data_IF_613993219803
#
_entry.id   IF_613993219803
#
_cell.length_a   1.000
_cell.length_b   1.000
_cell.length_c   1.000
_cell.angle_alpha   90.00
_cell.angle_beta   90.00
_cell.angle_gamma   90.00
#
_symmetry.space_group_name_H-M   'P 1'
#
loop_
_entity.id
_entity.type
_entity.pdbx_description
1 polymer ?
#
# COMPACT_ATOMS: atom_id res chain seq x y z
N UNK A 1 15.22 34.65 41.76
CA UNK A 1 14.50 34.73 40.38
C UNK A 1 15.31 33.78 39.45
N UNK A 2 14.57 32.64 39.13
CA UNK A 2 14.89 31.65 38.61
C UNK A 2 13.89 30.53 38.30
N UNK A 3 12.61 30.49 37.63
CA UNK A 3 12.00 29.91 37.65
C UNK A 3 11.50 29.20 35.95
N UNK A 4 12.22 30.23 35.02
CA UNK A 4 11.61 30.22 33.71
C UNK A 4 12.58 29.34 33.02
N UNK A 5 13.75 29.18 33.53
CA UNK A 5 14.94 27.80 32.33
C UNK A 5 14.29 26.65 32.58
N UNK A 6 14.07 26.15 33.90
CA UNK A 6 13.27 24.80 34.55
C UNK A 6 12.58 24.43 33.66
N UNK A 7 11.20 25.03 33.35
CA UNK A 7 9.91 24.69 32.50
C UNK A 7 10.55 24.58 30.69
N UNK A 8 11.56 25.60 30.02
CA UNK A 8 11.97 25.55 29.37
C UNK A 8 12.63 24.07 28.71
N UNK A 9 13.22 24.03 29.52
CA UNK A 9 14.38 22.70 29.22
C UNK A 9 13.64 21.17 29.58
N UNK A 10 12.09 21.30 30.45
CA UNK A 10 11.64 20.29 30.62
C UNK A 10 10.86 19.88 29.25
N UNK A 11 9.87 21.02 28.95
CA UNK A 11 9.40 21.08 27.91
C UNK A 11 10.00 20.66 26.38
N UNK A 12 11.19 21.50 26.14
CA UNK A 12 12.42 20.57 25.06
C UNK A 12 12.72 19.36 25.16
N UNK A 13 13.02 18.79 26.27
CA UNK A 13 13.10 17.21 26.74
C UNK A 13 11.88 16.61 26.57
N UNK A 14 10.79 16.86 26.76
CA UNK A 14 9.75 16.08 26.43
C UNK A 14 9.45 16.05 25.13
N UNK A 15 9.77 16.98 23.98
CA UNK A 15 9.35 17.29 23.07
C UNK A 15 10.44 16.68 22.43
N UNK A 16 11.42 16.38 22.64
CA UNK A 16 12.63 15.51 22.00
C UNK A 16 12.06 13.68 22.57
N UNK A 17 11.97 13.74 23.45
CA UNK A 17 11.76 12.08 23.91
C UNK A 17 10.33 11.81 22.73
N UNK A 18 9.05 12.93 22.79
CA UNK A 18 7.89 12.35 21.92
C UNK A 18 8.79 12.22 20.52
N UNK A 19 9.19 12.77 19.87
CA UNK A 19 9.85 13.10 18.47
C UNK A 19 10.92 11.94 18.08
N UNK A 20 11.35 11.11 19.55
CA UNK A 20 11.77 9.56 19.26
C UNK A 20 11.16 8.93 18.72
N UNK A 21 9.66 8.44 19.21
CA UNK A 21 9.02 7.28 18.43
C UNK A 21 8.60 6.69 17.65
N UNK A 22 8.46 8.17 16.85
CA UNK A 22 8.04 7.85 14.89
C UNK A 22 8.85 6.84 14.39
N UNK A 23 9.78 6.30 14.96
CA UNK A 23 10.84 5.82 13.94
C UNK A 23 10.32 3.55 14.04
N UNK A 24 9.61 3.45 15.61
CA UNK A 24 9.20 2.16 15.95
C UNK A 24 7.97 2.45 15.02
N UNK A 25 6.80 3.12 15.28
CA UNK A 25 6.09 3.30 14.43
C UNK A 25 6.02 2.80 12.87
N UNK A 26 6.97 3.37 12.10
CA UNK A 26 7.72 3.81 10.62
C UNK A 26 8.26 1.89 10.28
N UNK A 27 8.86 1.48 11.31
CA UNK A 27 9.28 -0.25 10.92
C UNK A 27 8.16 -0.81 11.39
N UNK A 28 7.47 -0.84 11.98
CA UNK A 28 5.79 -1.71 12.25
C UNK A 28 5.59 -1.44 11.30
N UNK A 29 4.91 -0.35 10.81
CA UNK A 29 4.03 -0.57 9.74
C UNK A 29 4.08 -0.49 8.57
N UNK A 30 5.93 -0.52 7.97
CA UNK A 30 6.48 -1.42 6.84
C UNK A 30 6.49 -3.07 7.03
N UNK A 31 6.66 -3.36 8.39
CA UNK A 31 6.65 -4.97 8.04
C UNK A 31 5.15 -5.26 8.36
N UNK A 32 3.67 -4.47 8.97
CA UNK A 32 2.71 -4.75 8.28
C UNK A 32 1.86 -4.75 7.07
N UNK A 33 2.91 -3.84 6.34
CA UNK A 33 2.29 -3.81 5.00
C UNK A 33 3.27 -4.65 3.97
N UNK A 34 4.63 -5.20 4.76
CA UNK A 34 5.32 -5.99 3.75
C UNK A 34 4.27 -7.67 4.47
N UNK A 35 3.96 -7.52 5.04
CA UNK A 35 3.50 -8.85 5.58
C UNK A 35 2.38 -9.21 4.62
N UNK A 36 1.15 -7.89 4.28
CA UNK A 36 0.50 -7.78 3.42
C UNK A 36 0.40 -8.71 2.31
N UNK A 37 1.33 -8.55 1.80
CA UNK A 37 2.34 -9.37 0.17
C UNK A 37 1.79 -10.96 0.85
N UNK A 38 2.43 -11.30 1.71
CA UNK A 38 2.41 -13.23 2.27
C UNK A 38 1.23 -13.47 2.50
N UNK A 39 0.41 -12.61 3.32
CA UNK A 39 -0.78 -12.97 3.38
C UNK A 39 -1.62 -13.19 2.57
N UNK A 40 -1.72 -12.53 1.34
CA UNK A 40 -2.43 -12.13 0.58
C UNK A 40 -2.06 -13.09 -0.79
N UNK A 41 -0.99 -13.39 -0.85
CA UNK A 41 -0.47 -14.81 -1.40
C UNK A 41 -1.29 -15.89 -1.18
N UNK A 42 -1.40 -16.48 0.53
CA UNK A 42 -1.54 -17.76 0.88
C UNK A 42 -3.27 -17.63 0.72
N UNK A 43 -4.15 -16.43 1.29
CA UNK A 43 -5.60 -16.46 1.41
C UNK A 43 -5.73 -16.51 -0.51
N UNK A 44 -5.03 -15.79 -1.46
CA UNK A 44 -5.65 -15.68 -2.93
C UNK A 44 -5.40 -16.98 -3.50
N UNK A 45 -4.74 -18.15 -2.65
CA UNK A 45 -4.74 -19.41 -3.53
C UNK A 45 -5.61 -20.44 -3.72
N UNK A 46 -6.37 -19.87 -2.25
CA UNK A 46 -7.39 -20.88 -1.72
C UNK A 46 -8.64 -20.06 -2.13
N UNK A 47 -8.73 -18.97 -1.84
CA UNK A 47 -10.55 -18.13 -2.10
C UNK A 47 -10.01 -17.60 -3.45
N UNK A 48 -9.19 -17.46 -4.13
CA UNK A 48 -9.28 -16.52 -4.99
C UNK A 48 -8.95 -14.89 -4.74
N UNK A 49 -8.95 -14.11 -5.94
CA UNK A 49 -8.19 -12.87 -6.02
C UNK A 49 -9.40 -11.75 -5.44
N UNK A 50 -10.57 -12.28 -5.93
CA UNK A 50 -11.93 -10.86 -5.85
C UNK A 50 -12.52 -11.93 -4.12
N UNK A 51 -12.31 -13.01 -3.87
CA UNK A 51 -12.93 -13.09 -2.53
C UNK A 51 -11.78 -12.88 -1.01
N UNK A 52 -10.53 -12.84 -1.55
CA UNK A 52 -9.98 -12.39 -0.96
C UNK A 52 -9.84 -10.79 -0.45
N UNK A 53 -9.25 -10.24 -1.88
CA UNK A 53 -10.19 -9.00 -1.49
C UNK A 53 -10.98 -8.18 -0.86
N UNK A 54 -12.32 -8.86 -1.39
CA UNK A 54 -13.31 -8.77 -0.27
C UNK A 54 -13.76 -8.98 1.30
N UNK A 55 -12.93 -10.38 1.72
CA UNK A 55 -12.91 -10.74 3.07
C UNK A 55 -11.91 -9.56 3.50
N UNK A 56 -10.67 -9.17 2.89
CA UNK A 56 -9.81 -8.21 3.32
C UNK A 56 -10.35 -6.91 3.90
N UNK A 57 -11.21 -6.28 2.65
CA UNK A 57 -11.42 -5.04 3.02
C UNK A 57 -13.25 -4.80 3.95
N UNK A 58 -13.98 -6.26 4.15
CA UNK A 58 -14.94 -6.38 4.73
C UNK A 58 -14.21 -6.79 5.87
N UNK A 59 -13.49 -7.19 6.77
CA UNK A 59 -12.32 -7.35 7.90
C UNK A 59 -12.30 -6.17 8.18
N UNK A 60 -11.75 -5.74 7.93
CA UNK A 60 -11.28 -4.22 8.01
C UNK A 60 -12.06 -2.69 8.07
N UNK A 61 -13.18 -3.06 7.38
CA UNK A 61 -14.35 -2.18 7.61
C UNK A 61 -15.06 -2.43 8.77
N UNK A 62 -15.46 -3.79 9.33
CA UNK A 62 -15.89 -4.13 10.62
C UNK A 62 -15.48 -4.00 11.80
N UNK A 63 -13.74 -3.90 11.59
CA UNK A 63 -12.72 -3.50 12.34
C UNK A 63 -12.71 -1.81 12.87
N UNK A 64 -12.68 -0.88 11.99
CA UNK A 64 -12.56 0.06 11.80
C UNK A 64 -13.57 1.15 12.21
N UNK A 65 -15.11 0.26 11.75
CA UNK A 65 -16.43 0.89 11.64
C UNK A 65 -16.90 1.57 13.45
N UNK A 66 -16.77 0.18 14.20
CA UNK A 66 -16.72 0.99 16.06
C UNK A 66 -16.26 1.60 15.95
N UNK A 67 -14.32 2.16 15.75
CA UNK A 67 -14.13 3.11 15.92
C UNK A 67 -14.56 4.95 15.58
N UNK A 68 -15.24 4.87 14.32
CA UNK A 68 -16.02 5.50 13.88
C UNK A 68 -17.71 6.02 14.65
N UNK A 69 -18.01 4.96 15.02
CA UNK A 69 -18.92 5.51 15.93
C UNK A 69 -18.71 5.61 17.29
N UNK A 70 -17.78 5.41 18.09
CA UNK A 70 -17.32 5.85 19.34
C UNK A 70 -16.86 7.05 19.73
N UNK A 71 -16.22 7.14 18.51
CA UNK A 71 -15.19 9.24 17.82
C UNK A 71 -16.22 9.80 17.52
N UNK A 72 -17.86 9.68 17.43
CA UNK A 72 -19.18 10.29 17.02
C UNK A 72 -19.30 11.07 15.59
N UNK A 73 -18.39 10.12 14.83
CA UNK A 73 -17.67 10.68 13.15
C UNK A 73 -18.96 9.75 11.86
N UNK A 74 -19.72 9.07 12.91
CA UNK A 74 -21.31 8.39 11.90
C UNK A 74 -21.95 9.63 11.09
N UNK A 75 -22.10 10.81 11.42
CA UNK A 75 -22.52 11.71 10.51
C UNK A 75 -22.07 11.98 9.72
N UNK A 76 -20.17 12.11 9.43
CA UNK A 76 -19.22 12.59 8.72
C UNK A 76 -19.45 11.79 7.56
N UNK A 77 -19.40 10.45 8.15
CA UNK A 77 -18.88 9.32 7.45
C UNK A 77 -20.34 9.10 6.18
N UNK A 78 -21.79 9.29 6.48
CA UNK A 78 -22.66 9.08 6.03
C UNK A 78 -23.27 10.41 4.98
N UNK A 79 -22.41 12.00 5.45
CA UNK A 79 -22.16 12.88 4.57
C UNK A 79 -21.28 12.93 3.35
N UNK A 80 -20.26 11.69 3.49
CA UNK A 80 -19.12 11.46 2.22
C UNK A 80 -18.79 10.31 2.08
N UNK A 81 -19.94 9.44 1.87
CA UNK A 81 -20.02 7.99 1.54
C UNK A 81 -19.91 7.97 -0.18
N UNK A 82 -20.22 9.06 -0.78
CA UNK A 82 -20.45 8.92 -2.13
C UNK A 82 -18.27 8.77 -2.02
N UNK A 83 -17.84 9.63 -2.25
CA UNK A 83 -16.41 10.18 -2.07
C UNK A 83 -15.85 9.19 -1.87
N UNK A 84 -16.02 8.52 -0.34
CA UNK A 84 -15.51 7.53 0.48
C UNK A 84 -15.43 6.34 -0.77
N UNK A 85 -16.66 6.07 -1.15
CA UNK A 85 -16.67 5.18 -1.97
C UNK A 85 -16.72 4.97 -2.67
N UNK A 86 -16.08 5.67 -4.12
CA UNK A 86 -14.68 5.80 -4.84
C UNK A 86 -13.61 5.81 -4.62
N UNK A 87 -12.82 6.15 -3.62
CA UNK A 87 -11.38 6.18 -2.91
C UNK A 87 -11.63 4.52 -2.93
N UNK A 88 -12.40 3.89 -2.20
CA UNK A 88 -12.37 2.65 -1.57
C UNK A 88 -12.53 1.91 -2.83
N UNK A 89 -12.93 2.27 -4.25
CA UNK A 89 -12.31 0.91 -5.27
C UNK A 89 -11.26 1.00 -5.73
N UNK A 90 -11.10 2.86 -6.05
CA UNK A 90 -9.45 3.27 -6.61
C UNK A 90 -8.06 2.31 -5.57
N UNK A 91 -8.82 2.70 -4.07
CA UNK A 91 -7.32 2.55 -3.23
C UNK A 91 -7.59 0.65 -2.68
N UNK A 92 -8.55 0.25 -2.67
CA UNK A 92 -8.99 -1.22 -1.76
C UNK A 92 -9.12 -2.27 -2.72
N UNK A 93 -10.34 -1.71 -3.42
CA UNK A 93 -11.18 -2.64 -4.53
C UNK A 93 -10.11 -3.10 -5.84
N UNK A 94 -10.15 -2.13 -6.82
CA UNK A 94 -9.33 -2.82 -8.08
C UNK A 94 -7.70 -2.75 -7.59
N UNK A 95 -7.45 -2.36 -6.89
CA UNK A 95 -5.88 -3.03 -6.13
C UNK A 95 -5.42 -3.83 -5.99
N UNK A 96 -6.52 -4.29 -5.01
CA UNK A 96 -6.27 -5.60 -3.85
C UNK A 96 -6.55 -6.87 -4.59
N UNK A 97 -7.38 -6.80 -5.53
CA UNK A 97 -7.49 -7.88 -6.72
C UNK A 97 -6.61 -7.84 -7.63
N UNK A 98 -5.88 -6.87 -8.10
CA UNK A 98 -5.19 -7.04 -8.96
C UNK A 98 -4.19 -7.82 -8.35
N UNK A 99 -3.40 -7.53 -7.55
CA UNK A 99 -2.40 -7.47 -6.39
C UNK A 99 -2.43 -9.07 -5.66
N UNK A 100 -3.45 -9.46 -6.11
CA UNK A 100 -3.76 -10.99 -5.46
C UNK A 100 -4.14 -11.72 -6.90
N UNK A 101 -4.42 -11.28 -7.97
CA UNK A 101 -4.49 -12.26 -9.45
C UNK A 101 -2.76 -11.89 -9.31
N UNK A 102 -2.55 -11.33 -9.57
CA UNK A 102 -0.61 -11.17 -9.94
C UNK A 102 0.28 -11.96 -9.18
N UNK A 103 -0.23 -12.25 -7.65
CA UNK A 103 0.43 -13.01 -6.33
C UNK A 103 0.29 -14.69 -7.01
N UNK A 104 -0.93 -15.07 -7.90
CA UNK A 104 -0.44 -16.57 -7.99
C UNK A 104 0.35 -16.79 -9.46
N UNK A 105 1.28 -15.54 -10.09
CA UNK A 105 2.11 -15.75 -10.81
C UNK A 105 3.73 -15.43 -10.65
N UNK A 106 3.32 -14.35 -9.30
CA UNK A 106 4.80 -13.38 -9.53
C UNK A 106 5.12 -13.66 -8.06
N UNK A 107 6.50 -13.58 -7.66
CA UNK A 107 6.87 -13.44 -6.28
C UNK A 107 6.12 -12.32 -5.30
N UNK A 108 6.25 -12.49 -3.92
CA UNK A 108 5.91 -11.58 -3.00
C UNK A 108 6.74 -10.33 -3.49
N UNK A 109 7.99 -10.75 -3.43
CA UNK A 109 8.73 -9.68 -3.23
C UNK A 109 9.05 -8.84 -4.88
N UNK A 110 8.46 -9.38 -5.47
CA UNK A 110 8.24 -8.83 -6.81
C UNK A 110 7.18 -7.80 -6.96
N UNK A 111 5.88 -8.17 -6.55
CA UNK A 111 4.92 -7.70 -6.57
C UNK A 111 5.19 -6.46 -5.55
N UNK A 112 5.66 -6.35 -4.75
CA UNK A 112 5.89 -5.53 -3.47
C UNK A 112 7.32 -4.47 -4.07
N UNK A 113 8.24 -4.59 -5.04
CA UNK A 113 8.89 -4.17 -5.68
C UNK A 113 8.10 -3.17 -6.39
N UNK A 114 7.38 -3.97 -7.39
CA UNK A 114 6.43 -2.93 -8.15
C UNK A 114 5.35 -2.09 -7.39
N UNK A 115 5.10 -2.67 -5.98
CA UNK A 115 4.31 -1.58 -5.37
C UNK A 115 4.88 -0.17 -5.20
N UNK A 116 6.05 -0.34 -4.80
CA UNK A 116 7.10 0.88 -4.66
C UNK A 116 7.37 2.17 -5.86
N UNK A 117 6.53 1.60 -6.99
CA UNK A 117 6.27 2.81 -7.46
C UNK A 117 5.50 3.68 -7.65
N UNK A 118 4.08 3.47 -6.75
CA UNK A 118 3.14 4.33 -6.67
C UNK A 118 3.45 5.34 -6.34
N UNK A 119 4.35 6.30 -5.66
CA UNK A 119 4.75 7.54 -5.36
C UNK A 119 4.91 8.10 -6.52
N UNK A 120 5.59 6.89 -7.43
CA UNK A 120 6.06 8.08 -8.88
C UNK A 120 4.58 7.65 -9.63
N UNK A 121 3.75 7.10 -10.26
CA UNK A 121 2.23 7.36 -10.62
C UNK A 121 1.83 8.60 -9.71
N UNK A 122 2.00 8.45 -8.41
CA UNK A 122 1.45 10.02 -7.82
C UNK A 122 2.06 11.05 -8.54
N UNK A 123 2.84 11.46 -9.02
CA UNK A 123 3.52 12.62 -9.01
C UNK A 123 3.19 12.71 -10.52
N UNK A 124 3.33 12.05 -11.61
CA UNK A 124 2.75 11.48 -12.53
C UNK A 124 1.43 12.20 -12.69
N UNK A 125 0.19 11.39 -11.59
CA UNK A 125 -1.32 11.92 -11.68
C UNK A 125 -1.39 13.06 -11.30
N UNK A 126 -0.59 13.34 -10.66
CA UNK A 126 -0.73 15.22 -9.99
C UNK A 126 0.04 16.25 -10.58
N UNK A 127 0.63 15.47 -11.77
CA UNK A 127 0.91 16.42 -12.74
C UNK A 127 -0.08 16.76 -13.92
N UNK A 128 -0.62 15.04 -14.32
CA UNK A 128 -1.40 15.35 -14.97
C UNK A 128 -3.21 16.09 -14.75
N UNK A 129 -3.05 15.80 -13.61
CA UNK A 129 -4.60 16.21 -13.07
C UNK A 129 -4.60 17.41 -12.22
N UNK A 130 -3.77 17.80 -11.41
CA UNK A 130 -3.46 18.49 -10.72
C UNK A 130 -2.81 19.65 -11.00
N UNK A 131 -2.73 20.04 -12.54
CA UNK A 131 -1.66 20.93 -12.65
C UNK A 131 0.15 20.75 -12.02
N UNK A 132 0.12 20.09 -11.15
CA UNK A 132 1.50 20.34 -10.43
C UNK A 132 2.56 20.13 -10.80
N UNK A 133 3.28 20.93 -11.97
CA UNK A 133 3.78 20.70 -12.64
C UNK A 133 5.60 20.19 -11.91
N UNK A 134 6.14 19.21 -12.62
CA UNK A 134 7.61 18.23 -11.76
C UNK A 134 8.60 19.57 -12.31
N UNK A 135 9.54 19.66 -11.51
CA UNK A 135 10.62 19.74 -11.64
C UNK A 135 11.44 18.98 -12.57
N UNK A 136 12.68 19.53 -13.27
CA UNK A 136 13.76 19.04 -13.82
C UNK A 136 14.07 17.25 -13.14
N UNK A 137 14.56 17.37 -11.81
CA UNK A 137 14.54 16.90 -10.88
C UNK A 137 13.61 15.53 -10.87
N UNK A 138 12.66 15.65 -10.90
CA UNK A 138 11.54 15.16 -10.43
C UNK A 138 10.93 14.04 -12.14
N UNK A 139 10.97 14.78 -12.81
CA UNK A 139 11.11 14.24 -14.37
C UNK A 139 12.02 12.92 -14.73
N UNK A 140 13.63 13.55 -14.36
CA UNK A 140 14.44 12.19 -14.10
C UNK A 140 14.29 11.09 -12.91
N UNK A 141 13.36 11.89 -12.04
CA UNK A 141 13.33 10.62 -11.45
C UNK A 141 11.94 9.38 -12.03
N UNK A 142 11.65 10.07 -12.39
CA UNK A 142 10.28 9.67 -13.45
C UNK A 142 10.79 8.51 -14.54
N UNK A 143 11.55 9.06 -15.36
CA UNK A 143 12.53 8.25 -16.13
C UNK A 143 13.31 7.39 -15.39
N UNK A 144 14.33 7.09 -14.54
CA UNK A 144 15.13 6.38 -13.75
C UNK A 144 13.67 5.11 -13.12
N UNK A 145 13.08 5.49 -12.51
CA UNK A 145 11.76 4.81 -11.79
C UNK A 145 11.29 3.61 -12.88
N UNK A 146 10.82 4.37 -14.00
CA UNK A 146 10.41 3.73 -15.39
C UNK A 146 11.31 2.12 -16.20
N UNK A 147 12.84 2.97 -16.41
CA UNK A 147 13.82 2.16 -16.53
C UNK A 147 14.14 0.89 -15.42
N UNK A 148 13.69 0.97 -13.61
CA UNK A 148 13.56 0.10 -13.03
C UNK A 148 12.66 -1.31 -13.30
N UNK A 149 11.34 -0.18 -13.95
CA UNK A 149 10.10 -1.25 -14.20
C UNK A 149 10.29 -1.93 -15.40
N UNK A 150 11.17 -1.22 -16.59
CA UNK A 150 11.24 -2.23 -17.39
C UNK A 150 12.75 -3.36 -17.57
N UNK A 151 13.70 -2.67 -16.57
CA UNK A 151 14.20 -3.94 -16.19
C UNK A 151 13.91 -5.39 -15.75
N UNK A 152 13.12 -5.09 -14.18
CA UNK A 152 12.22 -6.12 -13.99
C UNK A 152 11.35 -6.36 -14.25
N UNK A 153 10.35 -6.00 -15.99
CA UNK A 153 9.85 -6.52 -16.29
C UNK A 153 10.48 -7.56 -18.04
N UNK A 154 11.45 -7.06 -18.39
CA UNK A 154 12.56 -8.12 -18.98
C UNK A 154 13.23 -8.81 -18.60
N UNK A 155 13.17 -9.67 -17.25
CA UNK A 155 13.68 -10.48 -16.44
C UNK A 155 12.18 -11.77 -16.24
N UNK A 156 11.31 -10.60 -16.05
CA UNK A 156 10.09 -11.87 -15.79
C UNK A 156 9.41 -12.26 -17.06
N UNK A 157 9.54 -11.62 -18.09
CA UNK A 157 9.19 -12.24 -19.71
C UNK A 157 10.19 -12.41 -21.03
N UNK A 158 11.23 -12.63 -20.47
CA UNK A 158 12.65 -13.08 -21.23
C UNK A 158 12.55 -14.48 -21.32
N UNK A 159 13.58 -14.83 -22.05
CA UNK A 159 13.97 -16.48 -22.58
C UNK A 159 14.81 -16.76 -20.91
N UNK A 160 14.52 -17.86 -19.94
CA UNK A 160 14.92 -18.20 -18.69
C UNK A 160 14.07 -17.42 -17.54
N UNK A 161 12.70 -17.13 -17.70
CA UNK A 161 12.13 -15.95 -16.73
C UNK A 161 11.69 -17.37 -15.70
N UNK A 162 12.17 -16.92 -14.51
CA UNK A 162 12.29 -17.63 -13.29
C UNK A 162 10.90 -17.48 -12.72
N UNK A 163 9.98 -16.72 -13.81
CA UNK A 163 8.36 -17.02 -12.74
C UNK A 163 7.70 -18.19 -13.27
N UNK A 164 7.11 -19.19 -12.33
CA UNK A 164 6.81 -20.35 -12.33
C UNK A 164 5.79 -20.11 -13.48
N UNK A 165 5.24 -21.09 -13.96
CA UNK A 165 3.69 -20.90 -14.79
C UNK A 165 2.91 -21.39 -14.02
N UNK A 166 1.83 -19.68 -14.10
CA UNK A 166 0.71 -19.69 -13.09
C UNK A 166 -0.20 -20.97 -12.86
N UNK A 167 -0.54 -21.24 -11.28
CA UNK A 167 -1.60 -22.38 -11.29
C UNK A 167 -3.03 -21.72 -12.18
N UNK A 168 -2.94 -20.67 -13.12
CA UNK A 168 -3.72 -20.12 -13.71
C UNK A 168 -3.86 -20.01 -15.01
N UNK A 169 -2.58 -20.69 -15.44
CA UNK A 169 -2.11 -20.58 -16.84
C UNK A 169 -1.71 -19.19 -17.57
N UNK A 170 -1.82 -18.23 -16.57
CA UNK A 170 -1.94 -16.86 -16.63
C UNK A 170 -0.59 -16.47 -17.28
N UNK A 171 -0.57 -15.81 -18.33
CA UNK A 171 1.23 -15.44 -18.62
C UNK A 171 1.80 -13.89 -17.83
N UNK A 172 3.02 -14.49 -17.31
CA UNK A 172 3.55 -13.15 -16.13
C UNK A 172 3.19 -11.90 -16.66
N UNK A 173 3.12 -11.22 -17.54
CA UNK A 173 3.06 -9.75 -18.37
C UNK A 173 1.62 -9.58 -17.86
N UNK A 174 0.66 -10.27 -17.63
CA UNK A 174 -0.43 -10.28 -17.52
C UNK A 174 -0.81 -9.52 -15.37
N UNK A 175 0.35 -10.25 -14.63
CA UNK A 175 0.63 -10.13 -13.47
C UNK A 175 1.41 -8.92 -13.21
N UNK A 176 1.89 -8.84 -14.06
CA UNK A 176 2.72 -7.48 -13.93
C UNK A 176 1.85 -6.06 -14.76
N UNK A 177 1.02 -6.23 -15.62
CA UNK A 177 0.04 -5.04 -15.90
C UNK A 177 -0.78 -5.00 -14.52
N UNK A 178 -1.28 -5.54 -14.14
CA UNK A 178 -2.21 -6.08 -12.72
C UNK A 178 -1.38 -5.40 -11.97
N UNK A 179 -0.58 -5.28 -11.25
CA UNK A 179 0.42 -4.78 -10.57
C UNK A 179 0.62 -3.18 -11.01
N UNK A 180 0.83 -3.12 -12.05
CA UNK A 180 1.02 -1.39 -12.73
C UNK A 180 -0.52 -0.79 -12.34
N UNK A 181 -1.56 -1.29 -12.61
CA UNK A 181 -3.17 -0.83 -12.73
C UNK A 181 -3.11 -0.61 -11.10
N UNK A 182 -2.67 -1.89 -10.12
CA UNK A 182 -3.08 -1.31 -8.86
C UNK A 182 -2.27 -0.56 -8.68
N UNK A 183 -0.77 0.30 -8.79
CA UNK A 183 -0.29 1.16 -8.35
C UNK A 183 -0.82 2.71 -9.25
N UNK A 184 -1.29 2.69 -9.96
CA UNK A 184 -2.15 3.75 -11.15
C UNK A 184 -3.46 3.85 -10.33
N UNK A 185 -4.23 2.84 -9.87
CA UNK A 185 -5.10 3.27 -9.02
C UNK A 185 -5.08 3.67 -7.57
N UNK A 186 -3.36 3.43 -6.80
CA UNK A 186 -3.54 4.15 -5.64
C UNK A 186 -3.10 5.22 -5.85
N UNK A 187 -2.62 6.08 -6.92
CA UNK A 187 -1.84 7.13 -7.34
C UNK A 187 -3.04 7.78 -7.60
N UNK A 188 -3.92 7.44 -8.32
CA UNK A 188 -5.61 8.21 -9.25
C UNK A 188 -6.10 8.79 -7.65
N UNK A 189 -6.63 7.00 -6.88
CA UNK A 189 -7.13 7.65 -5.57
C UNK A 189 -6.21 8.32 -4.36
N UNK A 190 -4.92 8.60 -4.16
CA UNK A 190 -4.43 9.75 -3.58
C UNK A 190 -4.89 11.33 -3.99
N UNK A 191 -4.55 11.31 -5.48
CA UNK A 191 -4.76 12.73 -6.05
C UNK A 191 -6.72 12.77 -5.58
N UNK A 192 -7.62 11.98 -5.98
CA UNK A 192 -9.04 12.14 -5.83
C UNK A 192 -9.06 12.45 -3.98
N UNK A 193 -8.32 11.90 -3.03
CA UNK A 193 -8.67 12.27 -1.34
C UNK A 193 -7.98 13.76 -1.76
N UNK A 194 -6.89 13.79 -2.05
CA UNK A 194 -6.74 15.71 -1.90
C UNK A 194 -7.21 16.77 -2.82
N UNK A 195 -8.14 15.94 -3.74
CA UNK A 195 -8.97 17.46 -4.36
C UNK A 195 -10.08 16.87 -3.45
N UNK A 196 -11.11 16.50 -2.93
CA UNK A 196 -12.02 15.91 -2.97
C UNK A 196 -12.70 16.02 -1.04
N UNK A 197 -11.51 15.15 -0.86
CA UNK A 197 -11.61 14.65 0.48
C UNK A 197 -10.82 15.30 1.76
N UNK A 198 -10.07 16.64 1.30
CA UNK A 198 -9.18 17.48 2.20
C UNK A 198 -10.22 17.93 3.25
N UNK A 199 -9.29 18.20 4.61
CA UNK A 199 -10.44 18.26 5.80
C UNK A 199 -11.35 17.49 6.53
N UNK A 200 -11.26 16.07 5.94
CA UNK A 200 -12.27 15.41 6.05
C UNK A 200 -11.26 14.27 6.94
N UNK A 201 -12.21 14.34 8.71
CA UNK A 201 -11.29 12.95 9.32
C UNK A 201 -10.24 12.31 8.68
N UNK A 202 -9.49 11.37 8.93
CA UNK A 202 -8.78 10.25 7.92
C UNK A 202 -9.43 8.73 8.44
N UNK A 203 -10.19 8.91 9.59
CA UNK A 203 -10.76 7.21 9.89
C UNK A 203 -11.65 7.67 9.57
N UNK A 204 -12.65 8.81 8.92
CA UNK A 204 -13.83 8.56 8.40
C UNK A 204 -13.08 8.00 6.73
N UNK A 205 -12.70 9.05 6.16
CA UNK A 205 -11.75 8.14 4.53
C UNK A 205 -11.54 6.87 4.76
N UNK A 206 -10.86 6.34 5.86
CA UNK A 206 -10.43 5.10 5.70
C UNK A 206 -11.51 3.93 6.00
N UNK A 207 -12.35 4.19 7.21
CA UNK A 207 -13.33 3.57 7.30
C UNK A 207 -14.55 3.07 5.73
N UNK A 208 -14.78 4.77 5.26
CA UNK A 208 -15.86 4.93 4.40
C UNK A 208 -15.00 4.36 2.88
N UNK A 209 -13.99 3.82 3.01
CA UNK A 209 -13.36 3.48 1.86
C UNK A 209 -12.77 2.34 1.85
N UNK A 210 -13.25 1.35 3.28
CA UNK A 210 -13.05 0.23 3.16
C UNK A 210 -14.38 -0.75 3.10
N UNK A 211 -15.54 0.01 3.60
CA UNK A 211 -16.76 0.02 3.46
C UNK A 211 -17.33 -0.48 1.91
N UNK A 212 -16.62 1.13 0.94
CA UNK A 212 -17.12 1.18 0.01
C UNK A 212 -16.67 0.19 -0.81
N UNK A 213 -15.08 -0.02 -1.15
CA UNK A 213 -14.67 -1.34 -1.40
C UNK A 213 -15.42 -2.57 -1.15
N UNK A 214 -15.64 -3.16 0.30
CA UNK A 214 -16.51 -4.37 0.70
C UNK A 214 -17.98 -4.31 -0.57
N UNK A 215 -18.61 -3.18 -0.45
CA UNK A 215 -19.89 -2.73 -0.84
C UNK A 215 -19.71 -3.12 -2.90
N UNK A 216 -18.46 -2.51 -3.16
CA UNK A 216 -18.24 -2.83 -4.72
C UNK A 216 -18.12 -4.13 -5.10
N UNK A 217 -17.36 -5.27 -4.14
CA UNK A 217 -16.73 -6.26 -4.22
C UNK A 217 -17.33 -7.57 -3.73
N UNK A 218 -18.53 -7.07 -2.88
CA UNK A 218 -19.79 -8.33 -2.43
C UNK A 218 -20.26 -8.46 -3.45
N UNK A 219 -20.97 -8.50 -4.30
CA UNK A 219 -21.75 -9.17 -5.76
C UNK A 219 -20.49 -10.04 -6.01
N UNK A 220 -19.57 -9.57 -7.21
CA UNK A 220 -18.66 -10.04 -7.29
C UNK A 220 -17.79 -11.75 -6.94
N UNK A 221 -17.95 -11.17 -5.72
CA UNK A 221 -16.89 -12.18 -4.55
C UNK A 221 -18.12 -13.34 -4.31
N UNK A 222 -19.20 -13.26 -4.01
CA UNK A 222 -20.22 -14.24 -3.88
C UNK A 222 -20.34 -15.01 -4.94
N UNK A 223 -20.54 -14.39 -6.07
CA UNK A 223 -20.43 -14.95 -7.35
C UNK A 223 -19.33 -16.07 -7.39
N UNK A 224 -17.65 -15.76 -7.46
CA UNK A 224 -16.95 -16.48 -7.29
C UNK A 224 -16.34 -16.77 -6.10
N UNK A 225 -17.36 -17.14 -5.36
CA UNK A 225 -16.97 -17.56 -3.98
C UNK A 225 -15.84 -19.01 -4.31
N UNK A 226 -15.04 -19.86 -3.74
CA UNK A 226 -14.90 -21.21 -3.58
C UNK A 226 -15.67 -22.31 -3.78
N UNK A 227 -15.67 -23.26 -4.57
CA UNK A 227 -16.60 -24.27 -4.78
C UNK A 227 -16.51 -25.34 -3.32
N UNK A 228 -14.95 -25.24 -2.98
CA UNK A 228 -14.15 -25.99 -1.94
C UNK A 228 -14.03 -24.97 -0.63
N UNK A 229 -14.18 -25.28 0.94
CA UNK A 229 -13.80 -24.93 2.25
C UNK A 229 -12.36 -24.98 1.80
N UNK A 230 -11.71 -23.32 1.88
CA UNK A 230 -10.87 -22.88 2.13
C UNK A 230 -9.74 -23.37 3.57
N UNK A 231 -8.86 -23.69 3.45
CA UNK A 231 -8.41 -24.20 5.08
C UNK A 231 -8.19 -23.25 6.02
N UNK A 232 -7.86 -23.50 7.10
CA UNK A 232 -7.93 -23.19 8.60
C UNK A 232 -6.20 -21.93 8.07
N UNK A 233 -5.51 -22.13 7.55
CA UNK A 233 -4.18 -21.20 6.97
C UNK A 233 -4.60 -20.29 6.40
N UNK A 234 -5.49 -20.49 5.24
CA UNK A 234 -6.12 -19.41 4.34
C UNK A 234 -6.74 -18.94 5.14
N UNK A 235 -7.64 -18.65 6.25
CA UNK A 235 -8.72 -18.09 6.94
C UNK A 235 -8.45 -17.42 7.78
N UNK A 236 -6.84 -17.90 8.58
CA UNK A 236 -5.90 -17.29 9.54
C UNK A 236 -5.31 -15.89 8.30
N UNK A 237 -4.36 -16.28 7.63
CA UNK A 237 -4.13 -15.44 6.32
C UNK A 237 -5.19 -14.12 6.02
N UNK A 238 -6.03 -14.47 5.37
CA UNK A 238 -7.36 -13.09 5.21
C UNK A 238 -7.61 -12.47 6.33
N UNK A 239 -7.94 -12.98 7.80
CA UNK A 239 -8.39 -12.35 8.89
C UNK A 239 -6.84 -11.25 8.78
N UNK A 240 -5.47 -12.29 9.00
CA UNK A 240 -4.42 -11.34 9.56
C UNK A 240 -4.22 -10.45 8.86
N UNK A 241 -4.33 -10.20 7.29
CA UNK A 241 -4.61 -9.60 6.17
C UNK A 241 -5.45 -8.08 6.38
N UNK A 242 -6.29 -8.76 7.07
CA UNK A 242 -8.01 -7.18 7.26
C UNK A 242 -7.45 -6.76 8.19
N UNK A 243 -7.31 -7.53 9.07
CA UNK A 243 -6.88 -6.82 10.75
C UNK A 243 -5.62 -6.32 10.89
N UNK A 244 -5.01 -6.52 11.04
CA UNK A 244 -3.26 -6.40 10.86
C UNK A 244 -3.10 -4.99 9.56
N UNK A 245 -3.03 -5.60 8.48
CA UNK A 245 -2.71 -4.62 7.50
C UNK A 245 -3.46 -3.57 6.60
N UNK A 246 -4.95 -3.83 7.02
CA UNK A 246 -6.09 -2.81 6.99
C UNK A 246 -6.06 -2.60 8.20
N UNK A 247 -6.85 -3.20 8.91
CA UNK A 247 -7.27 -1.87 10.35
C UNK A 247 -6.36 -1.38 11.51
N UNK A 248 -5.80 -1.95 11.48
CA UNK A 248 -4.25 -1.42 12.97
C UNK A 248 -3.35 -0.92 11.77
N UNK A 249 -3.09 -1.19 10.66
CA UNK A 249 -1.48 -0.53 9.82
C UNK A 249 -2.81 1.21 9.68
N UNK A 250 -4.02 1.24 9.49
CA UNK A 250 -4.52 2.88 9.55
C UNK A 250 -4.01 3.47 10.43
N UNK A 251 -3.98 3.09 11.93
CA UNK A 251 -3.97 3.41 12.83
C UNK A 251 -2.65 3.93 12.87
N UNK A 252 -1.52 2.94 13.01
CA UNK A 252 -0.12 3.57 13.10
C UNK A 252 -0.17 4.59 11.58
N UNK A 253 -0.08 4.67 10.33
CA UNK A 253 -0.31 5.43 9.84
C UNK A 253 -0.99 6.51 9.92
N UNK A 254 -1.69 6.92 10.67
CA UNK A 254 -2.36 7.84 10.69
C UNK A 254 -1.24 8.39 12.35
N UNK A 255 -1.20 7.89 13.01
CA UNK A 255 -0.27 8.41 14.54
C UNK A 255 1.35 8.60 14.12
N UNK A 256 1.45 7.85 13.14
CA UNK A 256 3.03 8.49 12.25
C UNK A 256 2.58 9.61 11.50
N UNK A 257 1.49 9.96 10.59
CA UNK A 257 1.28 11.34 10.08
C UNK A 257 1.00 12.53 11.11
N UNK A 258 1.11 12.36 12.19
CA UNK A 258 0.66 13.28 13.08
C UNK A 258 2.21 13.23 14.00
N UNK A 259 2.91 12.23 14.17
CA UNK A 259 4.01 12.35 15.09
C UNK A 259 5.25 12.81 13.85
N UNK A 260 5.02 12.35 12.76
CA UNK A 260 6.35 12.61 11.78
C UNK A 260 5.97 13.68 10.94
N UNK A 261 5.18 13.74 10.32
CA UNK A 261 4.26 14.78 9.09
C UNK A 261 4.07 13.58 7.77
N UNK A 262 2.84 14.17 7.13
CA UNK A 262 2.86 13.11 6.22
C UNK A 262 4.05 12.63 4.83
N UNK A 263 5.00 13.46 4.61
CA UNK A 263 5.72 12.79 3.61
C UNK A 263 6.84 11.84 4.52
N UNK A 264 6.91 11.86 5.75
CA UNK A 264 7.61 11.05 6.38
C UNK A 264 7.06 9.52 6.24
N UNK A 265 5.84 9.52 6.47
CA UNK A 265 4.90 8.42 6.70
C UNK A 265 4.73 8.09 5.66
N UNK A 266 4.87 8.13 4.23
CA UNK A 266 4.31 8.17 2.95
C UNK A 266 5.67 7.07 2.53
N UNK A 267 6.87 7.39 3.15
CA UNK A 267 8.50 7.00 2.61
C UNK A 267 8.26 5.39 3.09
N UNK A 268 7.43 5.19 4.08
CA UNK A 268 7.52 3.60 4.63
C UNK A 268 7.23 3.25 3.51
N UNK A 269 6.82 3.22 2.22
CA UNK A 269 6.04 2.84 0.92
C UNK A 269 7.47 2.19 0.47
N UNK A 270 8.43 2.78 0.90
CA UNK A 270 10.26 2.44 0.33
C UNK A 270 10.83 1.29 1.25
N UNK A 271 10.74 1.02 2.01
CA UNK A 271 10.84 -0.02 3.14
C UNK A 271 10.10 -1.48 3.11
N UNK A 272 8.44 -1.29 2.43
CA UNK A 272 7.35 -2.49 2.62
C UNK A 272 8.37 -3.36 1.23
N UNK A 273 9.09 -3.47 0.67
CA UNK A 273 9.26 -4.45 -0.45
C UNK A 273 11.09 -5.32 0.15
N UNK A 274 11.47 -4.59 1.56
CA UNK A 274 12.31 -5.30 2.52
C UNK A 274 12.03 -5.87 3.10
N UNK A 275 10.72 -5.58 3.86
CA UNK A 275 10.32 -7.06 4.63
C UNK A 275 9.21 -7.93 3.72
N UNK A 276 8.43 -7.62 2.30
CA UNK A 276 8.23 -8.79 1.50
C UNK A 276 8.70 -9.37 1.28
N UNK A 277 10.23 -9.00 0.59
CA UNK A 277 11.71 -9.84 0.14
C UNK A 277 11.32 -11.25 1.32
N UNK A 278 11.45 -10.42 3.07
CA UNK A 278 12.08 -11.12 3.88
C UNK A 278 11.29 -12.18 4.13
N UNK A 279 10.02 -11.59 4.24
CA UNK A 279 8.95 -12.74 4.20
C UNK A 279 8.84 -13.21 3.29
N UNK A 280 8.73 -13.27 2.11
CA UNK A 280 8.89 -14.26 0.72
C UNK A 280 9.52 -15.83 1.07
N UNK A 281 11.14 -14.68 1.59
CA UNK A 281 12.21 -15.75 1.70
C UNK A 281 11.56 -16.78 2.66
N UNK A 282 11.61 -16.39 3.73
CA UNK A 282 11.12 -17.30 5.02
C UNK A 282 10.08 -18.17 4.90
N UNK A 283 9.18 -17.22 4.55
CA UNK A 283 7.84 -18.32 4.68
C UNK A 283 7.73 -19.10 3.40
N UNK A 284 7.59 -18.35 2.46
CA UNK A 284 7.49 -19.17 0.68
C UNK A 284 8.56 -20.21 -0.01
N UNK A 285 10.02 -19.64 0.93
CA UNK A 285 11.39 -20.11 0.08
C UNK A 285 11.51 -19.84 -1.02
N UNK A 286 10.52 -18.08 -1.21
CA UNK A 286 11.11 -17.08 -2.64
C UNK A 286 12.57 -16.88 -3.15
N UNK A 287 12.78 -17.01 -3.89
CA UNK A 287 14.26 -17.08 -4.66
C UNK A 287 14.48 -15.24 -4.39
N UNK A 288 15.54 -14.62 -3.59
CA UNK A 288 15.44 -13.30 -3.93
C UNK A 288 16.93 -13.02 -4.82
N UNK A 289 16.80 -13.08 -6.16
CA UNK A 289 17.51 -12.67 -6.83
C UNK A 289 18.51 -11.41 -6.68
N UNK A 290 19.90 -11.37 -6.81
CA UNK A 290 20.50 -10.29 -7.34
C UNK A 290 20.07 -8.70 -8.26
N UNK A 291 19.78 -9.55 -9.41
CA UNK A 291 18.86 -8.42 -10.03
C UNK A 291 17.92 -8.16 -9.45
N UNK A 292 16.70 -8.90 -8.99
CA UNK A 292 15.87 -8.08 -8.32
C UNK A 292 16.00 -6.85 -7.34
N UNK A 293 17.74 -6.98 -6.16
CA UNK A 293 17.89 -6.40 -5.57
C UNK A 293 18.50 -4.66 -6.43
N UNK A 294 19.09 -4.98 -7.51
CA UNK A 294 19.49 -3.79 -8.42
C UNK A 294 18.23 -3.41 -9.15
N UNK A 295 17.15 -3.54 -9.57
CA UNK A 295 15.81 -2.84 -9.78
C UNK A 295 15.04 -2.63 -8.70
N UNK A 296 15.24 -3.28 -7.89
CA UNK A 296 14.67 -2.42 -6.63
C UNK A 296 15.45 -0.91 -6.37
N UNK A 297 16.90 -1.40 -6.54
CA UNK A 297 17.50 -0.08 -5.80
C UNK A 297 16.89 0.81 -6.62
N UNK A 298 17.03 0.74 -8.07
CA UNK A 298 16.77 1.75 -9.04
C UNK A 298 15.74 2.21 -9.13
N UNK A 299 14.22 1.71 -8.64
CA UNK A 299 13.01 2.05 -8.89
C UNK A 299 12.61 2.63 -7.21
N UNK A 300 13.78 2.54 -6.33
CA UNK A 300 13.42 3.45 -5.01
C UNK A 300 14.18 4.80 -5.62
N UNK A 301 15.16 4.63 -6.27
CA UNK A 301 15.93 5.81 -6.27
C UNK A 301 14.85 6.87 -7.04
N UNK A 302 14.51 6.22 -8.60
CA UNK A 302 13.90 6.97 -8.90
C UNK A 302 12.70 7.72 -8.50
N UNK A 303 11.94 7.24 -7.69
CA UNK A 303 10.45 7.30 -6.76
C UNK A 303 11.14 8.18 -5.55
N UNK A 304 12.05 8.06 -5.26
CA UNK A 304 12.73 9.18 -4.16
C UNK A 304 12.84 10.29 -4.99
N UNK A 305 13.81 10.42 -6.15
CA UNK A 305 13.56 11.44 -6.96
C UNK A 305 12.45 12.09 -7.52
N UNK A 306 11.58 11.62 -7.72
CA UNK A 306 10.12 11.94 -8.40
C UNK A 306 9.69 12.38 -7.43
N UNK A 307 9.52 12.22 -6.33
CA UNK A 307 8.77 12.40 -5.18
C UNK A 307 9.20 13.78 -4.54
N UNK A 308 10.67 14.21 -5.28
CA UNK A 308 11.54 15.00 -4.45
C UNK A 308 12.01 14.88 -2.77
N UNK A 309 12.05 13.74 -2.66
CA UNK A 309 12.77 13.21 -1.18
C UNK A 309 14.55 13.52 -1.65
N UNK A 310 14.72 13.23 -2.90
CA UNK A 310 16.49 13.27 -3.11
C UNK A 310 16.05 14.66 -4.26
N UNK A 311 16.99 15.94 -4.36
CA UNK A 311 17.02 16.64 -5.08
C UNK A 311 18.43 17.06 -5.76
N UNK A 312 18.62 16.61 -7.15
CA UNK A 312 19.96 16.91 -7.65
C UNK A 312 19.84 18.33 -8.56
N UNK A 313 18.88 19.36 -8.51
CA UNK A 313 18.98 20.56 -8.38
C UNK A 313 18.26 21.38 -7.78
N UNK A 314 18.98 22.22 -7.02
CA UNK A 314 17.95 23.30 -6.54
C UNK A 314 17.55 23.98 -7.46
#
# INVERSE_FOLDING_TARGET
MNAPHTATLAAETITTLVKKRWGGDFVLLAAMWGSSFLLMHISTVEFGPLPTAAMRVGIAAVFLFPLVWLNGLFPDLKKHWRKTFVVGILNSGIPFVCIGFALLSISTGFSAILNATVPMFGALIAWLWLKDKPSASRLLGLLVGFIGVAMLAWRAAGPGATLKASASGAAPIWALLACLLACLCYAMAASYTKRYLSGIPPLVTAAGSQMGAMLGLALPAAVLWPTRMPSGTAWLAVIGVGVLCSGLAYIVFFRLIENAGPARALSVTFLVPVFALFYGAVYLGEAVTPWMLICAAVIVCGTALSTGLLKIWR
#
